data_IF_476561302483
#
_entry.id   IF_476561302483
#
_cell.length_a   1.000
_cell.length_b   1.000
_cell.length_c   1.000
_cell.angle_alpha   90.00
_cell.angle_beta   90.00
_cell.angle_gamma   90.00
#
_symmetry.space_group_name_H-M   'P 1'
#
loop_
_entity.id
_entity.type
_entity.pdbx_description
1 polymer ?
#
# COMPACT_ATOMS: atom_id res chain seq x y z
N UNK A 1 22.45 51.70 -51.50
CA UNK A 1 21.80 51.49 -49.99
C UNK A 1 23.23 52.29 -49.26
N UNK A 2 22.21 52.69 -48.37
CA UNK A 2 23.27 53.82 -47.52
C UNK A 2 24.38 54.77 -48.21
N UNK A 3 23.60 55.39 -49.35
CA UNK A 3 24.52 56.47 -50.15
C UNK A 3 25.35 55.86 -51.28
N UNK A 4 25.44 54.65 -51.52
CA UNK A 4 26.44 54.11 -52.47
C UNK A 4 25.37 53.45 -53.64
N UNK A 5 26.05 53.29 -54.78
CA UNK A 5 25.11 52.62 -56.21
C UNK A 5 26.08 51.54 -56.07
N UNK A 6 24.60 50.05 -55.98
CA UNK A 6 25.13 49.02 -56.24
C UNK A 6 24.60 48.34 -57.79
N UNK A 7 25.34 47.85 -58.38
CA UNK A 7 24.91 46.97 -59.51
C UNK A 7 24.08 45.64 -59.01
N UNK A 8 22.53 45.48 -59.83
CA UNK A 8 22.06 44.53 -59.85
C UNK A 8 22.23 43.34 -60.36
N UNK A 9 22.84 42.31 -60.32
CA UNK A 9 23.43 41.11 -60.64
C UNK A 9 22.42 39.99 -60.69
N UNK A 10 21.12 39.77 -60.45
CA UNK A 10 20.25 38.63 -60.61
C UNK A 10 19.02 38.95 -60.04
N UNK A 11 18.18 38.46 -60.25
CA UNK A 11 16.95 38.62 -59.33
C UNK A 11 16.38 36.67 -59.45
N UNK A 12 16.00 36.68 -57.97
CA UNK A 12 15.46 35.11 -58.04
C UNK A 12 13.76 36.15 -57.41
N UNK A 13 13.38 33.86 -58.28
CA UNK A 13 12.33 33.90 -58.29
C UNK A 13 11.69 33.81 -56.68
N UNK A 14 11.02 34.83 -55.97
CA UNK A 14 10.64 34.67 -54.57
C UNK A 14 9.50 33.21 -54.42
N UNK A 15 9.07 32.35 -55.39
CA UNK A 15 8.22 31.08 -54.89
C UNK A 15 9.36 29.78 -54.93
N UNK A 16 10.18 30.07 -55.91
CA UNK A 16 11.34 28.69 -56.15
C UNK A 16 12.79 28.86 -54.64
N UNK A 17 12.71 30.13 -54.49
CA UNK A 17 13.67 30.29 -53.49
C UNK A 17 13.03 29.86 -51.90
N UNK A 18 11.63 29.48 -51.79
CA UNK A 18 10.81 29.52 -50.33
C UNK A 18 10.71 28.30 -50.46
N UNK A 19 11.08 27.65 -51.49
CA UNK A 19 11.62 26.02 -51.58
C UNK A 19 12.52 25.27 -50.89
N UNK A 20 13.29 26.43 -50.98
CA UNK A 20 14.63 25.75 -50.30
C UNK A 20 14.87 25.84 -49.08
N UNK A 21 14.87 25.11 -48.54
CA UNK A 21 15.41 24.91 -47.47
C UNK A 21 17.12 24.60 -46.82
N UNK A 22 17.66 24.91 -45.95
CA UNK A 22 19.20 24.30 -45.56
C UNK A 22 18.93 22.99 -45.01
N UNK A 23 19.87 22.42 -44.14
CA UNK A 23 20.08 21.23 -43.62
C UNK A 23 19.17 21.10 -42.06
N UNK A 24 18.85 21.81 -41.23
CA UNK A 24 17.87 22.16 -40.58
C UNK A 24 16.37 22.26 -40.56
N UNK A 25 16.60 22.43 -42.20
CA UNK A 25 15.44 22.28 -42.84
C UNK A 25 14.38 24.14 -42.55
N UNK A 26 15.25 24.91 -42.05
CA UNK A 26 14.85 26.42 -42.34
C UNK A 26 15.06 26.86 -43.66
N UNK A 27 14.67 28.39 -43.75
CA UNK A 27 14.72 28.44 -44.66
C UNK A 27 16.10 29.62 -44.96
N UNK A 28 16.87 29.62 -46.08
CA UNK A 28 17.89 30.44 -45.91
C UNK A 28 17.75 31.69 -46.00
N UNK A 29 16.45 32.73 -46.25
CA UNK A 29 16.37 33.85 -45.35
C UNK A 29 16.59 34.47 -43.98
N UNK A 30 17.24 35.84 -43.95
CA UNK A 30 17.56 35.84 -42.47
C UNK A 30 16.33 35.58 -41.26
N UNK A 31 16.56 35.46 -40.58
CA UNK A 31 15.33 35.32 -39.34
C UNK A 31 14.78 36.94 -38.69
N UNK A 32 13.68 37.02 -38.28
CA UNK A 32 12.76 38.42 -38.00
C UNK A 32 13.82 38.17 -36.82
N UNK A 33 13.99 39.28 -36.57
CA UNK A 33 15.01 39.14 -34.90
C UNK A 33 14.27 39.95 -34.30
N UNK A 34 13.06 40.67 -34.70
CA UNK A 34 12.08 41.58 -33.80
C UNK A 34 11.05 40.64 -33.46
N UNK A 35 10.26 39.77 -34.15
CA UNK A 35 9.56 38.69 -33.17
C UNK A 35 9.95 37.67 -32.57
N UNK A 36 11.79 36.94 -32.96
CA UNK A 36 11.94 36.02 -32.08
C UNK A 36 12.66 37.04 -31.17
N UNK A 37 13.04 38.61 -30.96
CA UNK A 37 13.98 38.73 -29.68
C UNK A 37 14.40 37.98 -28.62
N UNK A 38 12.83 37.38 -28.05
CA UNK A 38 12.85 36.75 -26.68
C UNK A 38 13.96 35.12 -26.84
N UNK A 39 13.97 34.68 -28.24
CA UNK A 39 14.28 33.34 -28.58
C UNK A 39 16.09 33.73 -29.14
N UNK A 40 16.14 34.63 -29.24
CA UNK A 40 17.91 35.34 -29.65
C UNK A 40 18.20 35.43 -28.57
N UNK A 41 17.30 36.04 -27.45
CA UNK A 41 18.18 36.72 -26.07
C UNK A 41 18.47 35.44 -25.33
N UNK A 42 17.55 34.14 -25.67
CA UNK A 42 17.86 32.95 -24.62
C UNK A 42 19.35 32.44 -25.54
N UNK A 43 19.24 31.79 -26.45
CA UNK A 43 20.02 31.36 -26.84
C UNK A 43 21.67 31.68 -27.01
N UNK A 44 21.13 33.85 -26.91
CA UNK A 44 22.67 33.87 -26.48
C UNK A 44 23.27 33.91 -24.70
N UNK A 45 22.34 33.63 -23.97
CA UNK A 45 22.16 33.78 -22.42
C UNK A 45 22.69 32.66 -22.32
N UNK A 46 22.28 31.84 -22.37
CA UNK A 46 22.36 30.09 -22.38
C UNK A 46 23.63 29.49 -22.71
N UNK A 47 23.80 28.32 -21.84
CA UNK A 47 24.90 27.81 -21.82
C UNK A 47 24.43 26.67 -23.74
N UNK A 48 25.36 27.20 -24.79
CA UNK A 48 25.86 26.12 -25.74
C UNK A 48 25.12 24.48 -25.87
N UNK A 49 25.99 23.77 -24.33
CA UNK A 49 25.62 22.84 -23.66
C UNK A 49 24.12 22.93 -23.19
N UNK A 50 23.24 23.20 -22.83
CA UNK A 50 22.39 23.31 -22.72
C UNK A 50 21.22 23.71 -23.70
N UNK A 51 21.72 24.24 -24.56
CA UNK A 51 20.60 24.92 -26.38
C UNK A 51 20.83 23.32 -26.49
N UNK A 52 21.99 22.95 -26.90
CA UNK A 52 22.35 21.64 -27.51
C UNK A 52 20.91 20.15 -27.02
N UNK A 53 20.69 20.19 -25.41
CA UNK A 53 19.59 18.99 -25.38
C UNK A 53 18.08 19.39 -25.64
N UNK A 54 17.72 20.83 -25.85
CA UNK A 54 16.37 21.79 -26.26
C UNK A 54 15.94 21.25 -27.35
N UNK A 55 14.93 20.84 -27.77
CA UNK A 55 14.16 20.50 -29.22
C UNK A 55 14.19 21.49 -29.89
N UNK A 56 14.89 21.55 -31.21
CA UNK A 56 15.02 22.92 -32.42
C UNK A 56 13.88 23.50 -32.36
N UNK A 57 14.44 24.58 -32.26
CA UNK A 57 13.19 25.66 -32.00
C UNK A 57 13.26 26.15 -33.44
N UNK A 58 11.85 26.75 -33.92
CA UNK A 58 12.20 27.22 -35.65
C UNK A 58 11.84 28.30 -35.32
N UNK A 59 12.66 29.31 -36.15
CA UNK A 59 12.32 30.52 -36.18
C UNK A 59 11.39 31.01 -37.67
N UNK A 60 11.35 32.15 -37.04
CA UNK A 60 10.40 33.17 -38.12
C UNK A 60 11.42 33.60 -39.16
N UNK A 61 11.27 33.41 -40.12
CA UNK A 61 11.90 33.86 -41.37
C UNK A 61 11.36 35.19 -42.11
N UNK A 62 11.72 36.38 -42.37
CA UNK A 62 12.01 37.17 -43.48
C UNK A 62 11.15 36.45 -44.48
N UNK A 63 10.24 37.18 -45.44
CA UNK A 63 9.75 36.92 -46.55
C UNK A 63 11.01 37.10 -47.70
N UNK A 64 11.10 36.51 -48.86
CA UNK A 64 12.11 37.03 -50.11
C UNK A 64 12.07 37.82 -50.24
N UNK A 65 11.00 38.60 -50.65
CA UNK A 65 10.96 39.92 -51.33
C UNK A 65 11.07 40.97 -50.70
N UNK A 66 11.21 40.62 -49.10
CA UNK A 66 12.12 41.75 -48.46
C UNK A 66 13.55 41.35 -48.09
N UNK A 67 13.90 40.43 -48.44
CA UNK A 67 15.58 40.53 -48.57
C UNK A 67 16.74 40.37 -49.71
N UNK A 68 17.68 41.51 -49.67
CA UNK A 68 18.37 41.53 -50.84
C UNK A 68 20.07 40.45 -49.91
N UNK A 69 20.49 40.06 -51.00
CA UNK A 69 21.42 39.39 -51.06
C UNK A 69 22.72 40.11 -51.87
N UNK A 70 23.45 40.38 -50.70
CA UNK A 70 24.88 41.37 -50.93
C UNK A 70 25.79 40.75 -50.60
N UNK A 71 27.01 41.26 -51.07
CA UNK A 71 28.37 40.22 -50.64
C UNK A 71 28.69 40.22 -49.70
N UNK A 72 29.61 39.17 -48.79
CA UNK A 72 30.05 38.96 -47.50
C UNK A 72 30.45 40.17 -47.19
N UNK A 73 31.53 40.76 -48.05
CA UNK A 73 32.30 41.87 -47.26
C UNK A 73 31.23 43.44 -46.90
N UNK A 74 30.72 43.37 -47.73
CA UNK A 74 29.69 44.59 -47.64
C UNK A 74 28.62 44.38 -46.38
N UNK A 75 27.94 43.46 -46.25
CA UNK A 75 27.58 42.72 -45.03
C UNK A 75 27.90 42.90 -44.08
N UNK A 76 28.98 42.12 -43.85
CA UNK A 76 30.21 42.84 -42.81
C UNK A 76 30.55 44.08 -42.64
N UNK A 77 30.51 44.52 -43.03
CA UNK A 77 31.09 46.32 -43.17
C UNK A 77 29.53 46.97 -42.54
N UNK A 78 28.24 46.63 -42.77
CA UNK A 78 27.11 46.91 -42.10
C UNK A 78 26.91 46.31 -40.86
N UNK A 79 27.96 46.16 -40.22
CA UNK A 79 27.63 45.57 -38.62
C UNK A 79 26.48 44.00 -38.54
N UNK A 80 26.87 43.15 -40.36
CA UNK A 80 26.39 41.83 -40.53
C UNK A 80 26.94 40.92 -39.68
N UNK A 81 26.54 39.92 -38.72
CA UNK A 81 26.88 39.07 -38.14
C UNK A 81 26.52 37.87 -38.51
N UNK A 82 27.61 36.90 -38.15
CA UNK A 82 27.85 35.56 -38.82
C UNK A 82 26.92 34.71 -38.29
N UNK A 83 25.61 34.17 -38.50
CA UNK A 83 24.53 33.32 -38.25
C UNK A 83 24.22 31.92 -38.41
N UNK A 84 24.59 31.44 -39.64
CA UNK A 84 25.14 29.66 -40.05
C UNK A 84 26.54 29.71 -40.84
N UNK A 85 26.74 28.43 -40.96
CA UNK A 85 28.00 27.88 -41.74
C UNK A 85 28.06 26.85 -42.05
N UNK A 86 27.59 26.72 -43.54
CA UNK A 86 27.52 25.71 -43.99
C UNK A 86 28.95 25.15 -44.71
N UNK A 87 29.41 23.79 -44.61
CA UNK A 87 30.77 23.43 -45.36
C UNK A 87 30.04 22.21 -46.42
N UNK A 88 30.48 22.78 -47.80
CA UNK A 88 30.26 21.09 -48.56
C UNK A 88 31.61 20.53 -48.33
N UNK A 89 31.43 19.41 -47.98
CA UNK A 89 32.14 18.38 -47.86
C UNK A 89 31.86 17.04 -49.09
N UNK A 90 33.29 16.28 -49.65
CA UNK A 90 33.66 15.57 -50.35
C UNK A 90 32.33 13.96 -50.14
N UNK A 91 31.20 13.58 -50.48
CA UNK A 91 30.20 12.53 -50.70
C UNK A 91 30.79 10.95 -50.04
N UNK A 92 32.11 11.78 -51.06
CA UNK A 92 32.38 9.37 -51.50
C UNK A 92 33.53 9.53 -50.22
N UNK A 93 34.32 10.60 -48.92
CA UNK A 93 34.94 10.46 -48.03
C UNK A 93 34.18 9.43 -46.96
N UNK A 94 34.78 8.09 -47.13
CA UNK A 94 35.07 7.03 -45.81
C UNK A 94 35.04 7.57 -44.56
N UNK A 95 35.76 8.56 -44.41
CA UNK A 95 36.63 9.04 -42.57
C UNK A 95 35.77 10.29 -42.88
N UNK A 96 34.61 11.11 -43.09
CA UNK A 96 33.75 12.34 -43.01
C UNK A 96 33.33 11.93 -41.51
N UNK A 97 32.32 11.01 -41.33
CA UNK A 97 31.24 10.39 -40.33
C UNK A 97 32.29 10.93 -39.06
N UNK A 98 33.96 9.99 -39.17
CA UNK A 98 34.77 9.93 -38.00
C UNK A 98 35.52 10.95 -37.43
N UNK A 99 35.46 12.01 -38.72
CA UNK A 99 35.78 13.60 -38.39
C UNK A 99 34.80 14.59 -38.02
N UNK A 100 33.94 14.09 -38.26
CA UNK A 100 32.20 15.02 -37.55
C UNK A 100 31.99 14.48 -36.13
N UNK A 101 32.31 13.03 -35.82
CA UNK A 101 32.61 12.59 -34.80
C UNK A 101 33.16 13.31 -33.15
N UNK A 102 34.45 12.92 -33.99
CA UNK A 102 35.57 14.03 -33.39
C UNK A 102 35.71 14.89 -33.07
N UNK A 103 35.27 16.13 -33.88
CA UNK A 103 34.87 17.27 -34.01
C UNK A 103 33.89 17.35 -32.85
N UNK A 104 32.90 17.05 -33.17
CA UNK A 104 31.34 17.04 -32.02
C UNK A 104 31.84 16.69 -30.95
N UNK A 105 33.02 15.80 -30.32
CA UNK A 105 33.00 15.55 -29.57
C UNK A 105 34.14 16.20 -28.35
N UNK A 106 34.45 17.70 -29.02
CA UNK A 106 34.88 18.36 -28.65
C UNK A 106 34.58 20.16 -28.88
N UNK A 107 33.17 19.85 -29.13
CA UNK A 107 32.40 21.59 -29.06
C UNK A 107 30.88 20.82 -28.96
N UNK A 108 30.83 21.73 -28.40
CA UNK A 108 29.32 22.37 -27.72
C UNK A 108 28.43 22.65 -28.62
N UNK A 109 27.97 21.90 -29.72
CA UNK A 109 27.08 22.21 -30.70
C UNK A 109 26.09 21.64 -31.34
N UNK A 110 25.09 21.91 -32.01
CA UNK A 110 24.55 20.82 -33.08
C UNK A 110 24.83 20.99 -34.61
N UNK A 111 25.29 20.24 -34.90
CA UNK A 111 25.80 19.91 -36.45
C UNK A 111 24.50 19.14 -37.18
N UNK A 112 23.90 19.77 -38.50
CA UNK A 112 23.03 19.05 -39.28
C UNK A 112 24.46 18.69 -40.54
N UNK A 113 23.92 17.37 -40.90
CA UNK A 113 24.81 16.58 -41.65
C UNK A 113 24.36 15.96 -42.89
N UNK A 114 24.38 15.98 -43.98
CA UNK A 114 24.06 15.64 -45.25
C UNK A 114 24.44 13.97 -45.47
N UNK A 115 23.57 13.14 -45.55
CA UNK A 115 23.99 11.48 -45.70
C UNK A 115 23.52 10.92 -46.60
N UNK A 116 23.83 11.45 -48.17
CA UNK A 116 23.07 10.59 -48.96
C UNK A 116 21.56 11.73 -49.12
N UNK A 117 20.79 10.91 -48.95
CA UNK A 117 18.75 11.53 -49.29
C UNK A 117 18.34 11.46 -47.68
N UNK A 118 19.34 11.89 -46.47
CA UNK A 118 19.09 12.29 -45.07
C UNK A 118 19.89 13.24 -44.79
N UNK A 119 19.57 13.81 -43.85
CA UNK A 119 19.49 14.58 -43.04
C UNK A 119 20.53 14.29 -41.30
N UNK A 120 21.16 14.16 -41.05
CA UNK A 120 21.20 13.65 -39.47
C UNK A 120 21.95 14.81 -38.76
N UNK A 121 21.29 15.08 -37.36
CA UNK A 121 22.01 15.98 -36.23
C UNK A 121 22.31 15.19 -35.43
N UNK A 122 23.74 15.83 -35.31
CA UNK A 122 24.71 15.39 -34.34
C UNK A 122 24.77 15.96 -33.70
N UNK A 123 24.75 15.93 -32.18
CA UNK A 123 24.81 16.78 -31.00
C UNK A 123 26.00 16.49 -30.31
N UNK A 124 26.71 17.45 -29.48
CA UNK A 124 27.87 16.62 -28.20
C UNK A 124 27.15 16.20 -27.36
N UNK A 125 25.57 16.53 -27.19
CA UNK A 125 24.92 15.92 -25.60
C UNK A 125 24.37 14.31 -26.58
N UNK A 126 25.55 13.13 -26.15
CA UNK A 126 24.79 11.87 -26.72
C UNK A 126 23.41 11.85 -25.53
N UNK A 127 23.03 11.60 -27.16
CA UNK A 127 21.29 11.15 -26.21
C UNK A 127 21.65 9.35 -25.61
N UNK A 128 21.83 9.57 -24.44
CA UNK A 128 21.84 8.38 -23.82
C UNK A 128 20.39 8.14 -23.25
N UNK A 129 19.91 7.25 -24.86
CA UNK A 129 18.73 6.76 -24.64
C UNK A 129 18.69 5.94 -23.45
N UNK A 130 17.37 6.45 -22.78
CA UNK A 130 17.25 5.20 -21.64
C UNK A 130 16.93 3.61 -22.05
N UNK A 131 17.39 3.42 -22.84
CA UNK A 131 17.26 1.93 -23.54
C UNK A 131 17.35 0.53 -22.69
N UNK A 132 17.98 1.27 -21.40
CA UNK A 132 17.73 -0.05 -20.14
C UNK A 132 16.73 0.23 -19.43
N UNK A 133 16.42 1.42 -19.26
CA UNK A 133 15.04 1.55 -17.91
C UNK A 133 14.29 0.40 -17.56
N UNK A 134 13.61 -0.34 -18.72
CA UNK A 134 13.06 -1.29 -18.57
C UNK A 134 14.00 -2.56 -18.27
N UNK A 135 15.11 -2.51 -18.29
CA UNK A 135 16.04 -3.93 -17.94
C UNK A 135 15.92 -3.93 -16.08
N UNK A 136 16.34 -2.40 -15.63
CA UNK A 136 15.80 -2.21 -14.35
C UNK A 136 14.70 -2.71 -13.69
N UNK A 137 13.72 -2.51 -14.14
CA UNK A 137 12.43 -3.16 -13.33
C UNK A 137 12.05 -4.37 -13.32
N UNK A 138 12.86 -5.26 -13.65
CA UNK A 138 12.87 -6.80 -12.59
C UNK A 138 13.62 -7.36 -11.87
N UNK A 139 15.16 -6.29 -11.87
CA UNK A 139 16.19 -6.46 -10.46
C UNK A 139 15.29 -5.31 -9.53
N UNK A 140 14.85 -4.38 -9.52
CA UNK A 140 13.83 -3.45 -8.63
C UNK A 140 12.80 -4.41 -8.19
N UNK A 141 12.01 -5.38 -9.05
CA UNK A 141 10.58 -5.62 -8.61
C UNK A 141 11.55 -7.07 -7.81
N UNK A 142 12.08 -7.62 -7.85
CA UNK A 142 13.22 -9.09 -6.82
C UNK A 142 13.18 -8.34 -5.80
N UNK A 143 14.56 -7.24 -5.53
CA UNK A 143 14.66 -6.59 -4.74
C UNK A 143 13.64 -6.34 -3.79
N UNK A 144 12.28 -5.46 -4.28
CA UNK A 144 10.81 -5.11 -3.50
C UNK A 144 10.49 -6.40 -3.09
N UNK A 145 10.40 -7.61 -3.81
CA UNK A 145 9.74 -8.60 -3.17
C UNK A 145 10.57 -9.24 -1.77
N UNK A 146 11.76 -9.18 -2.24
CA UNK A 146 12.89 -9.58 -1.05
C UNK A 146 13.05 -8.87 0.18
N UNK A 147 12.85 -7.57 0.47
CA UNK A 147 12.70 -6.75 1.00
C UNK A 147 11.35 -6.99 2.06
N UNK A 148 10.18 -7.12 0.90
CA UNK A 148 8.59 -7.41 1.43
C UNK A 148 9.03 -8.78 2.71
N UNK A 149 9.19 -9.46 2.05
CA UNK A 149 9.64 -10.76 2.92
C UNK A 149 10.00 -11.04 3.71
N UNK A 150 11.46 -10.19 3.85
CA UNK A 150 12.42 -10.24 4.76
C UNK A 150 11.66 -9.24 6.11
N UNK A 151 10.53 -8.32 5.75
CA UNK A 151 10.48 -7.25 7.15
C UNK A 151 8.70 -7.96 7.48
N UNK A 152 8.53 -8.59 6.48
CA UNK A 152 7.05 -9.84 6.45
C UNK A 152 7.73 -10.25 8.09
N UNK A 153 9.01 -11.23 7.73
CA UNK A 153 9.35 -12.41 8.54
C UNK A 153 9.78 -11.49 9.85
N UNK A 154 10.36 -10.33 10.09
CA UNK A 154 10.59 -9.79 11.03
C UNK A 154 9.47 -9.20 11.89
N UNK A 155 8.27 -9.20 11.05
CA UNK A 155 7.20 -8.53 12.04
C UNK A 155 7.04 -9.71 12.98
N UNK A 156 6.38 -10.37 11.81
CA UNK A 156 6.05 -12.36 12.71
C UNK A 156 6.77 -12.19 13.71
N UNK A 157 8.13 -12.31 13.75
CA UNK A 157 9.34 -12.69 14.36
C UNK A 157 8.92 -12.37 16.59
N UNK A 158 8.48 -10.50 15.95
CA UNK A 158 8.28 -9.74 17.26
C UNK A 158 7.24 -9.80 16.94
N UNK A 159 5.66 -10.59 16.94
CA UNK A 159 4.49 -10.37 17.57
C UNK A 159 4.44 -10.00 18.46
N UNK A 160 5.53 -10.80 19.76
CA UNK A 160 5.32 -10.52 21.05
C UNK A 160 5.71 -9.37 21.47
N UNK A 161 6.54 -8.25 21.14
CA UNK A 161 7.06 -7.28 21.25
C UNK A 161 6.08 -5.82 20.72
N UNK A 162 5.48 -6.52 19.72
CA UNK A 162 4.48 -5.58 19.33
C UNK A 162 2.55 -5.64 20.09
N UNK A 163 2.75 -6.94 21.01
CA UNK A 163 1.70 -6.68 21.88
C UNK A 163 2.09 -6.01 23.09
N UNK A 164 3.67 -6.01 23.76
CA UNK A 164 3.84 -5.49 25.25
C UNK A 164 3.54 -3.62 24.29
N UNK A 165 4.00 -3.35 23.34
CA UNK A 165 3.86 -2.15 22.67
C UNK A 165 2.11 -1.21 22.82
N UNK A 166 1.55 -2.03 22.29
CA UNK A 166 0.09 -2.36 22.32
C UNK A 166 -0.60 -2.08 24.12
N UNK A 167 -0.25 -2.80 24.79
CA UNK A 167 -0.58 -2.66 26.06
C UNK A 167 -0.23 -1.57 26.88
N UNK A 168 1.01 -0.70 26.69
CA UNK A 168 1.90 0.49 27.29
C UNK A 168 0.88 1.49 26.21
N UNK A 169 -0.24 1.34 25.43
CA UNK A 169 -0.87 2.34 24.77
C UNK A 169 -0.45 3.13 23.60
N UNK A 170 0.71 2.18 22.72
CA UNK A 170 0.91 3.24 21.67
C UNK A 170 -0.32 2.83 20.34
N UNK A 171 -0.31 4.12 19.64
CA UNK A 171 -1.04 3.51 18.77
C UNK A 171 -0.88 2.76 17.74
N UNK A 172 -1.27 2.04 17.05
CA UNK A 172 -1.31 0.73 16.00
C UNK A 172 -0.73 1.61 14.82
N UNK A 173 -1.12 2.83 14.45
CA UNK A 173 0.21 3.56 13.45
C UNK A 173 1.28 3.85 14.05
N UNK A 174 1.63 4.36 15.32
CA UNK A 174 3.40 4.50 15.95
C UNK A 174 4.08 3.33 15.44
N UNK A 175 3.18 2.03 15.81
CA UNK A 175 4.08 0.72 15.89
C UNK A 175 4.26 0.00 14.21
N UNK A 176 3.19 0.94 13.88
CA UNK A 176 3.82 0.96 11.84
C UNK A 176 5.03 1.68 11.48
N UNK A 177 4.62 3.02 11.90
CA UNK A 177 5.78 4.01 11.67
C UNK A 177 7.24 3.30 12.35
N UNK A 178 7.37 2.62 13.39
CA UNK A 178 8.49 2.09 14.17
C UNK A 178 9.00 1.44 12.96
N UNK A 179 8.36 -0.33 12.67
CA UNK A 179 9.29 -0.42 11.16
C UNK A 179 9.25 0.29 9.69
N UNK A 180 8.69 1.08 9.56
CA UNK A 180 9.14 2.35 8.58
C UNK A 180 10.28 2.71 8.85
N UNK A 181 10.73 3.14 10.26
CA UNK A 181 11.80 3.92 10.54
C UNK A 181 12.66 3.12 10.58
N UNK A 182 13.08 1.93 10.54
CA UNK A 182 14.09 0.18 10.86
C UNK A 182 14.20 0.65 9.24
N UNK A 183 13.41 0.49 8.25
CA UNK A 183 13.55 0.22 7.13
C UNK A 183 14.60 1.55 6.72
N UNK A 184 14.59 2.85 7.16
CA UNK A 184 14.51 4.10 6.86
C UNK A 184 16.60 3.49 6.87
N UNK A 185 16.93 2.71 8.20
CA UNK A 185 18.08 2.47 8.27
C UNK A 185 18.40 1.30 7.14
N UNK A 186 17.71 0.10 6.59
CA UNK A 186 18.30 -0.36 5.36
C UNK A 186 18.32 0.49 3.97
N UNK A 187 17.10 1.59 4.09
CA UNK A 187 17.50 2.08 2.60
C UNK A 187 19.00 2.66 2.55
N UNK A 188 19.29 3.67 3.82
CA UNK A 188 20.16 4.35 3.69
C UNK A 188 21.73 3.29 3.68
N UNK A 189 21.50 2.32 4.32
CA UNK A 189 22.62 1.60 4.54
C UNK A 189 23.06 0.62 2.85
N UNK A 190 21.65 0.82 1.95
CA UNK A 190 21.87 0.01 0.89
C UNK A 190 22.01 0.85 0.21
N UNK A 191 21.67 2.04 0.31
CA UNK A 191 22.29 3.27 -1.05
C UNK A 191 23.29 3.37 -0.99
N UNK A 192 24.13 3.53 0.40
CA UNK A 192 25.55 3.61 0.65
C UNK A 192 26.91 2.57 0.40
N UNK A 193 26.25 1.43 0.80
CA UNK A 193 26.92 0.32 0.02
C UNK A 193 26.80 0.19 -1.48
N UNK A 194 25.54 0.01 -1.96
CA UNK A 194 25.04 -0.58 -3.45
C UNK A 194 26.24 0.56 -3.97
N UNK A 195 26.25 2.05 -4.10
CA UNK A 195 27.25 3.24 -4.32
C UNK A 195 28.42 2.88 -4.60
N UNK A 196 28.89 2.61 -3.37
CA UNK A 196 30.53 1.46 -3.36
C UNK A 196 30.56 0.75 -4.22
N UNK A 197 30.14 -0.78 -3.55
CA UNK A 197 30.07 -1.61 -4.40
C UNK A 197 30.34 -1.62 -6.15
N UNK A 198 29.21 -0.26 -6.83
CA UNK A 198 28.74 0.05 -8.13
C UNK A 198 30.07 0.67 -8.64
N UNK A 199 30.93 1.93 -8.01
CA UNK A 199 32.34 2.35 -7.75
C UNK A 199 33.12 1.49 -8.44
N UNK A 200 33.08 0.20 -7.32
CA UNK A 200 34.45 -0.72 -7.39
C UNK A 200 34.36 -1.33 -8.81
N UNK A 201 33.02 -2.42 -8.58
CA UNK A 201 32.47 -3.02 -10.18
C UNK A 201 32.85 -2.09 -11.37
N UNK A 202 32.81 -0.66 -11.48
CA UNK A 202 33.33 0.25 -12.52
C UNK A 202 34.80 -0.20 -12.62
N UNK A 203 35.48 0.17 -11.72
CA UNK A 203 36.88 0.93 -11.30
C UNK A 203 37.75 -0.68 -12.41
N UNK A 204 37.01 -2.03 -11.66
CA UNK A 204 37.42 -3.30 -12.11
C UNK A 204 37.14 -3.43 -13.31
N UNK A 205 35.58 -2.99 -14.06
CA UNK A 205 35.63 -3.05 -15.46
C UNK A 205 36.48 -2.44 -16.41
N UNK A 206 36.81 -1.04 -16.27
CA UNK A 206 37.61 -0.51 -16.59
C UNK A 206 39.32 -0.74 -17.02
N UNK A 207 39.66 -1.51 -16.11
CA UNK A 207 41.07 -1.80 -15.85
C UNK A 207 40.91 -3.17 -16.53
N UNK A 208 39.89 -3.91 -16.63
CA UNK A 208 40.08 -5.08 -17.51
C UNK A 208 40.00 -4.88 -18.99
N UNK A 209 39.27 -3.65 -19.32
CA UNK A 209 38.77 -3.38 -20.80
C UNK A 209 37.61 -3.50 -21.21
N UNK A 210 36.73 -4.75 -20.50
CA UNK A 210 35.39 -4.72 -20.42
C UNK A 210 34.08 -3.90 -21.45
N UNK A 211 34.55 -2.83 -21.26
CA UNK A 211 33.93 -1.02 -21.70
C UNK A 211 34.54 -1.19 -22.69
N UNK A 212 34.25 -1.51 -24.01
CA UNK A 212 34.62 -1.13 -25.35
C UNK A 212 34.32 0.27 -25.82
N UNK A 213 35.17 1.05 -24.99
CA UNK A 213 34.96 2.87 -25.43
C UNK A 213 33.41 3.14 -24.57
N UNK A 214 32.47 2.05 -23.74
CA UNK A 214 31.87 2.95 -23.33
C UNK A 214 31.80 3.74 -22.29
N UNK A 215 32.11 5.23 -22.25
CA UNK A 215 32.72 5.93 -20.94
C UNK A 215 31.20 6.37 -20.43
N UNK A 216 31.19 5.58 -19.00
CA UNK A 216 29.70 5.83 -18.59
C UNK A 216 29.97 7.13 -17.45
N UNK A 217 29.03 8.16 -17.97
CA UNK A 217 28.75 9.49 -17.89
C UNK A 217 28.29 9.07 -16.24
N UNK A 218 29.06 9.12 -15.29
CA UNK A 218 28.69 9.48 -13.62
C UNK A 218 28.17 10.85 -13.08
N UNK A 219 27.16 11.25 -13.69
CA UNK A 219 26.55 12.61 -13.63
C UNK A 219 26.51 12.11 -12.04
N UNK A 220 26.02 13.30 -10.65
CA UNK A 220 25.72 13.90 -9.97
C UNK A 220 24.35 13.18 -9.91
N UNK A 221 23.77 13.44 -10.53
CA UNK A 221 22.28 13.36 -10.92
C UNK A 221 21.76 11.69 -11.25
N UNK A 222 22.90 10.96 -11.93
CA UNK A 222 22.35 10.09 -12.00
C UNK A 222 22.53 8.81 -10.99
N UNK A 223 23.37 9.43 -9.86
CA UNK A 223 23.65 8.66 -8.30
C UNK A 223 22.52 8.55 -7.57
N UNK A 224 21.88 10.33 -7.48
CA UNK A 224 20.63 10.16 -6.46
C UNK A 224 19.63 9.52 -7.45
N UNK A 225 19.04 9.49 -8.63
CA UNK A 225 18.07 9.51 -9.34
C UNK A 225 18.23 7.83 -8.94
N UNK A 226 19.25 6.56 -8.55
CA UNK A 226 19.62 5.59 -8.55
C UNK A 226 19.37 5.35 -6.82
N UNK A 227 19.57 6.23 -6.11
CA UNK A 227 19.02 6.74 -4.66
C UNK A 227 18.15 6.92 -4.70
N UNK A 228 17.26 7.87 -5.04
CA UNK A 228 16.10 7.73 -4.68
C UNK A 228 14.87 6.65 -4.90
N UNK A 229 15.35 5.84 -6.72
CA UNK A 229 15.12 4.68 -7.15
C UNK A 229 15.35 3.39 -5.71
N UNK A 230 16.48 3.18 -5.24
CA UNK A 230 16.93 2.06 -3.98
C UNK A 230 15.62 2.94 -2.95
N UNK A 231 15.41 4.31 -2.44
CA UNK A 231 14.93 4.32 -1.36
C UNK A 231 13.75 4.16 -1.50
N UNK A 232 12.92 4.64 -2.28
CA UNK A 232 11.28 4.47 -2.58
C UNK A 232 11.15 2.86 -2.88
N UNK A 233 11.84 1.87 -3.74
CA UNK A 233 11.76 0.47 -3.51
C UNK A 233 11.62 0.03 -1.98
N UNK A 234 12.40 0.30 -1.15
CA UNK A 234 12.45 -0.06 0.14
C UNK A 234 11.09 0.01 0.87
N UNK A 235 10.67 1.84 0.62
CA UNK A 235 9.58 2.38 1.59
C UNK A 235 8.50 1.48 1.24
N UNK A 236 8.16 1.55 -0.24
CA UNK A 236 6.89 0.91 -0.75
C UNK A 236 7.41 -0.79 -0.34
N UNK A 237 7.92 -1.41 -0.75
CA UNK A 237 8.02 -2.77 0.06
C UNK A 237 7.67 -3.06 1.78
N UNK A 238 7.93 -1.58 2.39
CA UNK A 238 7.85 -1.87 3.55
C UNK A 238 6.47 -1.36 4.46
N UNK A 239 5.70 -1.01 3.47
CA UNK A 239 4.62 -0.18 3.25
C UNK A 239 3.15 -1.20 3.96
N UNK A 240 3.35 -2.31 3.69
CA UNK A 240 2.44 -3.07 3.91
C UNK A 240 3.11 -4.44 4.74
N UNK A 241 4.24 -4.93 5.22
CA UNK A 241 4.58 -5.00 6.86
C UNK A 241 4.08 -4.55 7.52
N UNK A 242 4.76 -2.73 7.28
CA UNK A 242 4.23 -1.65 8.55
C UNK A 242 2.48 -1.40 9.08
N UNK A 243 1.61 -1.56 7.95
CA UNK A 243 0.29 -2.25 8.05
C UNK A 243 -0.25 -3.44 9.01
N UNK A 244 0.77 -4.19 8.09
CA UNK A 244 0.40 -5.57 9.23
C UNK A 244 0.83 -5.41 10.58
N UNK A 245 1.92 -4.62 10.87
CA UNK A 245 2.40 -4.93 12.49
C UNK A 245 1.26 -3.64 13.05
N UNK A 246 0.84 -2.57 12.57
CA UNK A 246 -0.40 -1.71 12.78
C UNK A 246 -1.64 -2.83 13.28
N UNK A 247 -1.97 -3.54 12.34
CA UNK A 247 -3.44 -4.27 12.79
C UNK A 247 -2.72 -5.14 13.91
N UNK A 248 -1.70 -6.10 14.24
CA UNK A 248 -1.54 -7.03 14.98
C UNK A 248 -1.07 -6.46 16.24
N UNK A 249 -1.71 -4.95 16.34
CA UNK A 249 -1.56 -4.53 17.60
C UNK A 249 -2.73 -4.38 18.04
N UNK A 250 -3.45 -3.81 17.01
CA UNK A 250 -5.25 -3.98 17.63
C UNK A 250 -5.42 -4.84 18.37
N UNK A 251 -5.77 -4.85 19.73
CA UNK A 251 -6.26 -6.04 20.79
C UNK A 251 -7.48 -6.59 19.65
N UNK A 252 -7.03 -8.12 19.76
CA UNK A 252 -7.76 -8.81 19.54
C UNK A 252 -9.64 -8.94 20.28
N UNK A 253 -10.28 -8.14 19.74
CA UNK A 253 -11.69 -7.92 20.31
C UNK A 253 -12.47 -9.25 20.41
N UNK A 254 -11.38 -10.32 19.61
CA UNK A 254 -12.12 -11.68 19.63
C UNK A 254 -11.34 -13.15 20.18
N UNK A 255 -11.03 -12.61 21.40
CA UNK A 255 -11.45 -13.81 22.32
C UNK A 255 -12.56 -14.19 22.80
N UNK A 256 -13.48 -14.88 21.27
CA UNK A 256 -13.63 -15.89 21.23
C UNK A 256 -13.98 -16.75 22.25
N UNK A 257 -14.78 -17.11 23.31
CA UNK A 257 -14.62 -18.37 24.16
C UNK A 257 -15.00 -19.55 23.62
N UNK A 258 -14.09 -20.01 23.53
CA UNK A 258 -14.50 -21.63 22.78
C UNK A 258 -14.09 -22.54 23.61
N UNK A 259 -15.45 -23.67 23.56
CA UNK A 259 -16.29 -24.37 24.36
C UNK A 259 -15.34 -26.07 24.20
N UNK A 260 -15.22 -26.74 24.82
CA UNK A 260 -14.87 -28.06 24.62
C UNK A 260 -15.82 -28.69 23.84
N UNK A 261 -14.99 -29.95 22.97
CA UNK A 261 -15.90 -30.64 21.90
C UNK A 261 -16.77 -31.55 22.64
N UNK A 262 -17.97 -31.79 22.81
CA UNK A 262 -18.92 -32.45 23.38
C UNK A 262 -18.70 -33.82 23.00
N UNK A 263 -19.13 -34.95 23.96
CA UNK A 263 -18.94 -36.15 23.93
C UNK A 263 -20.24 -36.93 23.34
N UNK A 264 -20.00 -37.13 22.36
CA UNK A 264 -21.75 -37.33 21.93
C UNK A 264 -22.47 -36.47 21.75
N UNK A 265 -23.86 -37.24 22.19
CA UNK A 265 -25.06 -36.18 22.14
C UNK A 265 -24.89 -35.59 23.34
N UNK A 266 -23.54 -35.73 24.55
CA UNK A 266 -23.78 -34.63 25.69
C UNK A 266 -22.33 -33.69 25.63
N UNK A 267 -23.05 -32.74 26.39
CA UNK A 267 -22.27 -31.74 26.19
C UNK A 267 -21.96 -30.59 27.42
N UNK A 268 -20.66 -31.09 28.36
CA UNK A 268 -20.41 -31.03 29.93
C UNK A 268 -19.41 -29.99 29.59
N UNK A 269 -19.59 -28.34 30.02
CA UNK A 269 -18.18 -27.70 30.35
C UNK A 269 -19.28 -27.12 31.63
N UNK A 270 -17.75 -26.24 31.78
CA UNK A 270 -18.05 -24.94 33.18
C UNK A 270 -18.41 -23.72 32.21
N UNK A 271 -19.81 -22.91 32.90
CA UNK A 271 -19.84 -21.68 32.15
C UNK A 271 -18.26 -20.30 32.52
N UNK A 272 -18.16 -19.75 31.61
CA UNK A 272 -17.34 -18.56 32.15
C UNK A 272 -17.97 -17.69 32.83
N UNK A 273 -18.72 -17.90 34.22
CA UNK A 273 -19.61 -16.89 35.19
C UNK A 273 -19.35 -16.97 36.38
N UNK A 274 -19.35 -16.47 37.53
CA UNK A 274 -19.15 -17.61 39.07
C UNK A 274 -20.07 -16.39 39.60
N UNK A 275 -20.96 -16.72 40.27
CA UNK A 275 -22.19 -15.78 41.04
C UNK A 275 -21.88 -15.88 42.48
N UNK A 276 -22.11 -14.71 43.25
CA UNK A 276 -21.98 -15.03 44.76
C UNK A 276 -23.29 -15.94 45.63
N UNK A 277 -23.36 -16.52 46.48
CA UNK A 277 -24.41 -17.29 46.48
C UNK A 277 -25.88 -16.78 47.16
N UNK A 278 -25.45 -15.60 47.35
CA UNK A 278 -26.52 -14.80 48.23
C UNK A 278 -27.62 -13.98 46.81
N UNK A 279 -27.04 -14.32 45.58
CA UNK A 279 -27.72 -13.94 44.09
C UNK A 279 -27.85 -15.02 43.46
N UNK A 280 -27.26 -16.14 43.84
CA UNK A 280 -27.88 -17.05 42.82
C UNK A 280 -29.42 -17.32 42.79
N UNK A 281 -30.40 -17.65 43.95
CA UNK A 281 -31.82 -17.92 43.54
C UNK A 281 -32.86 -16.68 42.70
N UNK A 282 -32.05 -15.55 43.12
CA UNK A 282 -32.94 -14.12 42.34
C UNK A 282 -32.59 -14.43 41.03
N UNK A 283 -31.25 -14.80 40.81
CA UNK A 283 -30.39 -14.48 39.40
C UNK A 283 -31.19 -15.73 38.36
N UNK A 284 -31.65 -17.18 38.46
CA UNK A 284 -32.29 -18.29 38.35
C UNK A 284 -33.92 -17.85 38.20
N UNK A 285 -34.42 -17.32 39.58
CA UNK A 285 -36.12 -16.93 38.68
C UNK A 285 -36.07 -15.73 37.45
N UNK A 286 -35.03 -14.75 37.74
CA UNK A 286 -34.82 -14.02 36.40
C UNK A 286 -34.61 -14.63 34.88
N UNK A 287 -33.68 -15.73 35.22
CA UNK A 287 -33.39 -16.43 34.01
C UNK A 287 -34.32 -17.02 33.78
N UNK A 288 -35.27 -17.80 34.48
CA UNK A 288 -36.61 -18.41 34.45
C UNK A 288 -37.82 -17.56 33.53
N UNK A 289 -38.01 -16.42 34.32
CA UNK A 289 -38.78 -15.31 33.30
C UNK A 289 -38.29 -15.14 31.97
N UNK A 290 -37.33 -14.70 31.87
CA UNK A 290 -36.18 -14.45 30.59
C UNK A 290 -36.25 -15.62 29.80
N UNK A 291 -36.14 -17.16 30.22
CA UNK A 291 -36.04 -18.12 28.79
C UNK A 291 -37.47 -18.76 28.69
N UNK A 292 -38.47 -18.30 29.77
CA UNK A 292 -39.92 -18.89 29.45
C UNK A 292 -40.32 -17.84 28.36
N UNK A 293 -39.66 -16.56 28.13
CA UNK A 293 -40.42 -15.32 27.63
C UNK A 293 -40.09 -15.98 25.73
N UNK A 294 -38.96 -16.79 25.64
CA UNK A 294 -38.34 -17.53 24.30
C UNK A 294 -39.32 -18.58 23.95
N UNK A 295 -41.09 -18.88 24.84
CA UNK A 295 -41.67 -19.70 24.07
C UNK A 295 -42.53 -19.43 23.03
N UNK A 296 -43.22 -20.36 22.81
CA UNK A 296 -43.89 -20.38 20.92
C UNK A 296 -44.49 -18.92 20.39
N UNK A 297 -44.22 -18.10 19.36
CA UNK A 297 -44.49 -17.33 18.92
C UNK A 297 -43.59 -15.98 18.78
N UNK A 298 -42.24 -16.66 19.84
CA UNK A 298 -41.46 -15.42 19.72
C UNK A 298 -40.19 -15.94 18.32
N UNK A 299 -40.08 -15.34 17.31
CA UNK A 299 -38.86 -15.02 16.41
C UNK A 299 -37.99 -14.63 17.27
N UNK A 300 -36.92 -15.45 17.59
CA UNK A 300 -35.92 -15.38 18.44
C UNK A 300 -34.79 -16.73 17.94
N UNK A 301 -33.33 -16.19 18.29
CA UNK A 301 -32.34 -17.36 18.34
C UNK A 301 -32.85 -18.80 18.78
N UNK A 302 -33.66 -18.99 19.90
CA UNK A 302 -34.12 -20.09 20.04
C UNK A 302 -35.38 -20.36 20.76
N UNK A 303 -36.18 -21.59 20.84
CA UNK A 303 -37.83 -21.54 21.66
C UNK A 303 -37.23 -22.30 22.80
N UNK A 304 -37.87 -21.65 24.09
CA UNK A 304 -37.64 -22.82 25.23
C UNK A 304 -38.71 -23.34 25.98
N UNK A 305 -39.00 -24.58 26.04
CA UNK A 305 -40.36 -24.81 27.13
C UNK A 305 -40.08 -25.68 28.25
N UNK A 306 -40.74 -25.72 29.12
CA UNK A 306 -40.46 -26.93 30.14
C UNK A 306 -39.56 -26.03 31.08
N UNK A 307 -39.46 -24.61 31.39
CA UNK A 307 -38.57 -24.29 31.93
C UNK A 307 -38.77 -24.32 33.70
N UNK A 308 -37.76 -25.51 33.95
CA UNK A 308 -38.42 -25.57 35.42
C UNK A 308 -37.23 -25.36 36.54
N UNK A 309 -37.38 -24.92 37.97
CA UNK A 309 -36.16 -24.75 38.76
C UNK A 309 -36.23 -25.91 39.89
N UNK A 310 -34.95 -26.08 40.11
CA UNK A 310 -34.84 -27.22 41.46
C UNK A 310 -33.81 -26.82 42.06
N UNK A 311 -33.93 -26.98 42.95
CA UNK A 311 -33.03 -26.93 44.45
C UNK A 311 -32.41 -28.29 44.94
N UNK A 312 -31.47 -28.38 45.28
CA UNK A 312 -31.03 -29.61 46.35
C UNK A 312 -30.36 -29.04 47.48
N UNK A 313 -30.61 -29.43 48.47
CA UNK A 313 -30.05 -29.17 50.08
C UNK A 313 -29.69 -30.20 50.84
N UNK A 314 -28.46 -31.27 49.89
CA UNK A 314 -27.94 -32.25 50.29
C UNK A 314 -26.47 -32.11 51.07
N UNK A 315 -26.10 -31.28 50.60
CA UNK A 315 -24.76 -30.72 50.72
C UNK A 315 -24.29 -29.42 51.44
N UNK A 316 -23.39 -29.27 52.11
CA UNK A 316 -23.62 -27.89 52.87
C UNK A 316 -24.03 -26.05 52.67
N UNK A 317 -23.90 -26.53 51.45
CA UNK A 317 -24.89 -25.38 50.99
C UNK A 317 -25.14 -25.49 50.00
N UNK A 318 -26.93 -25.10 49.73
CA UNK A 318 -27.74 -25.63 48.45
C UNK A 318 -27.45 -25.11 47.54
N UNK A 319 -27.67 -25.90 46.16
CA UNK A 319 -27.16 -26.04 44.54
C UNK A 319 -28.53 -25.76 44.21
N UNK A 320 -28.57 -24.83 43.35
CA UNK A 320 -29.73 -24.55 42.47
C UNK A 320 -29.56 -25.00 40.31
N UNK A 321 -30.72 -25.62 40.28
CA UNK A 321 -30.65 -25.54 38.88
C UNK A 321 -31.59 -24.97 37.79
N UNK A 322 -32.04 -24.73 36.51
CA UNK A 322 -32.41 -24.56 35.38
C UNK A 322 -32.83 -25.97 34.51
N UNK A 323 -33.76 -25.99 34.25
CA UNK A 323 -33.73 -27.26 33.62
C UNK A 323 -34.61 -26.60 31.80
N UNK A 324 -34.84 -26.75 30.85
CA UNK A 324 -35.53 -26.50 30.10
C UNK A 324 -35.35 -26.87 28.77
N UNK A 325 -36.27 -27.10 27.81
CA UNK A 325 -35.42 -28.04 26.52
C UNK A 325 -35.97 -26.98 25.16
N UNK A 326 -34.78 -26.50 24.73
CA UNK A 326 -34.46 -25.84 23.37
C UNK A 326 -34.80 -26.53 22.58
N UNK A 327 -35.26 -25.54 21.00
CA UNK A 327 -35.33 -25.81 19.88
C UNK A 327 -34.68 -24.55 19.42
N UNK A 328 -33.50 -24.89 18.57
CA UNK A 328 -32.21 -23.94 17.94
C UNK A 328 -32.76 -23.85 16.45
N UNK A 329 -32.77 -22.08 16.46
CA UNK A 329 -32.94 -21.91 15.32
C UNK A 329 -31.51 -21.75 14.19
N UNK A 330 -31.84 -22.48 12.70
CA UNK A 330 -32.67 -22.19 12.35
C UNK A 330 -33.71 -23.67 12.43
N UNK A 331 -35.33 -23.38 12.43
CA UNK A 331 -35.99 -24.41 13.30
C UNK A 331 -36.60 -25.30 12.06
N UNK A 332 -36.25 -25.34 10.60
CA UNK A 332 -36.13 -26.45 9.71
C UNK A 332 -35.02 -27.21 9.88
N UNK A 333 -34.12 -27.34 10.22
CA UNK A 333 -33.05 -28.48 10.78
C UNK A 333 -33.10 -29.25 12.05
N UNK A 334 -34.97 -28.74 12.95
CA UNK A 334 -35.07 -29.76 13.84
C UNK A 334 -34.77 -30.27 14.85
N UNK A 335 -33.71 -28.87 14.91
CA UNK A 335 -32.64 -29.28 16.16
C UNK A 335 -33.16 -29.24 17.81
N UNK A 336 -33.17 -30.12 18.72
CA UNK A 336 -33.55 -29.96 19.64
C UNK A 336 -33.20 -30.67 20.81
N UNK A 337 -32.99 -30.04 21.99
CA UNK A 337 -31.72 -30.18 22.89
C UNK A 337 -32.32 -30.23 24.68
N UNK A 338 -32.01 -31.23 25.64
CA UNK A 338 -32.35 -30.68 26.79
C UNK A 338 -31.23 -29.80 27.47
N UNK A 339 -31.47 -28.86 28.03
CA UNK A 339 -30.48 -27.53 29.20
C UNK A 339 -30.30 -27.93 29.95
N UNK A 340 -29.49 -28.30 31.25
CA UNK A 340 -29.49 -27.82 32.45
C UNK A 340 -28.18 -27.17 33.12
N UNK A 341 -28.48 -25.81 33.42
CA UNK A 341 -27.55 -25.52 34.02
C UNK A 341 -27.38 -25.30 35.56
N UNK A 342 -26.69 -25.63 36.21
CA UNK A 342 -25.99 -26.38 37.37
C UNK A 342 -25.61 -25.12 38.33
N UNK A 343 -25.88 -24.43 39.61
CA UNK A 343 -25.54 -23.57 39.97
C UNK A 343 -24.61 -24.69 41.10
N UNK A 344 -23.58 -24.91 41.51
CA UNK A 344 -22.78 -25.95 42.26
C UNK A 344 -21.62 -24.55 43.35
N UNK A 345 -22.26 -25.07 44.50
CA UNK A 345 -20.69 -24.38 45.74
C UNK A 345 -19.63 -24.68 45.30
N UNK A 346 -18.37 -23.76 44.90
CA UNK A 346 -17.27 -24.22 44.86
C UNK A 346 -16.53 -24.54 46.20
N UNK A 347 -17.26 -23.97 47.50
CA UNK A 347 -16.26 -23.93 48.73
C UNK A 347 -15.65 -23.23 49.23
N UNK A 348 -15.49 -22.38 48.56
CA UNK A 348 -14.35 -21.07 48.90
C UNK A 348 -15.16 -19.85 48.24
N UNK A 349 -15.04 -18.65 49.81
CA UNK A 349 -15.83 -17.51 49.54
C UNK A 349 -17.34 -17.39 49.59
N UNK A 350 -18.05 -18.19 49.56
CA UNK A 350 -19.75 -18.65 48.73
C UNK A 350 -19.82 -18.18 47.62
N UNK A 351 -18.80 -18.72 46.82
CA UNK A 351 -19.00 -18.37 44.98
C UNK A 351 -19.55 -19.53 44.62
N UNK A 352 -20.22 -19.37 43.63
CA UNK A 352 -20.78 -20.56 42.81
C UNK A 352 -20.37 -20.67 41.48
N UNK A 353 -19.85 -21.95 41.20
CA UNK A 353 -19.77 -21.94 39.30
C UNK A 353 -20.89 -22.33 38.72
N UNK A 354 -21.23 -22.28 37.23
CA UNK A 354 -22.55 -22.54 36.66
C UNK A 354 -21.95 -23.83 35.95
N UNK A 355 -22.21 -24.99 36.06
CA UNK A 355 -21.89 -25.98 35.41
C UNK A 355 -22.88 -26.00 33.94
N UNK A 356 -23.16 -26.28 32.68
CA UNK A 356 -23.87 -26.49 31.66
C UNK A 356 -23.66 -27.65 31.35
N UNK A 357 -25.09 -28.19 30.89
CA UNK A 357 -25.03 -29.68 30.33
C UNK A 357 -26.31 -29.37 29.70
N UNK A 358 -25.63 -30.08 28.41
CA UNK A 358 -26.90 -30.40 27.09
C UNK A 358 -26.61 -31.39 26.16
N UNK A 359 -27.83 -32.21 26.08
CA UNK A 359 -28.04 -32.95 25.90
C UNK A 359 -28.81 -32.81 24.62
N UNK A 360 -28.12 -33.51 23.18
CA UNK A 360 -28.69 -33.49 22.07
C UNK A 360 -30.34 -34.54 22.29
N UNK A 361 -31.24 -34.34 21.50
CA UNK A 361 -32.42 -35.29 21.43
C UNK A 361 -32.78 -35.40 20.19
N UNK A 362 -32.36 -34.61 18.81
CA UNK A 362 -32.85 -34.50 17.69
C UNK A 362 -31.88 -33.94 16.96
N UNK A 363 -31.49 -33.97 15.58
CA UNK A 363 -30.76 -33.20 14.51
C UNK A 363 -29.96 -33.69 14.75
N UNK A 364 -28.91 -33.81 13.47
CA UNK A 364 -26.99 -33.90 13.59
C UNK A 364 -26.13 -33.30 14.34
N UNK A 365 -25.06 -34.06 14.67
CA UNK A 365 -24.39 -33.55 15.38
C UNK A 365 -23.27 -32.49 15.15
N UNK A 366 -22.95 -32.16 13.79
CA UNK A 366 -22.46 -31.25 13.30
C UNK A 366 -23.11 -29.70 13.13
N UNK A 367 -24.55 -29.93 12.82
CA UNK A 367 -25.29 -28.54 13.10
C UNK A 367 -25.80 -28.49 14.32
N UNK A 368 -25.88 -29.71 15.09
CA UNK A 368 -26.46 -29.25 16.66
C UNK A 368 -25.18 -28.18 17.01
N UNK A 369 -23.77 -29.09 17.13
CA UNK A 369 -22.47 -28.08 17.77
C UNK A 369 -22.56 -26.59 16.88
N UNK A 370 -22.44 -26.41 15.92
CA UNK A 370 -22.94 -25.15 15.45
C UNK A 370 -23.65 -23.84 15.67
N UNK A 371 -25.08 -24.85 15.91
CA UNK A 371 -25.85 -23.99 16.56
C UNK A 371 -25.70 -23.78 17.67
N UNK A 372 -25.18 -24.19 18.71
CA UNK A 372 -24.49 -24.06 19.85
C UNK A 372 -24.19 -22.67 19.95
N UNK A 373 -22.90 -22.77 19.26
CA UNK A 373 -22.48 -21.32 19.42
C UNK A 373 -23.21 -20.31 19.55
N UNK A 374 -24.30 -20.17 18.75
CA UNK A 374 -25.36 -18.89 19.02
C UNK A 374 -26.26 -18.70 20.18
N UNK A 375 -27.01 -19.93 20.34
CA UNK A 375 -27.47 -20.32 21.85
C UNK A 375 -26.25 -19.73 22.70
N UNK A 376 -25.39 -20.10 23.31
CA UNK A 376 -24.37 -19.76 23.78
C UNK A 376 -23.63 -18.56 24.32
N UNK A 377 -23.70 -17.90 23.54
CA UNK A 377 -23.36 -16.22 23.39
C UNK A 377 -24.76 -15.86 23.46
N UNK A 378 -26.33 -15.62 23.37
CA UNK A 378 -27.56 -15.54 24.00
C UNK A 378 -27.71 -15.85 25.72
N UNK A 379 -27.21 -16.83 25.98
CA UNK A 379 -27.10 -17.07 27.40
C UNK A 379 -25.96 -16.60 28.33
N UNK A 380 -24.85 -16.32 27.51
CA UNK A 380 -24.21 -15.26 27.79
C UNK A 380 -24.02 -13.81 28.41
N UNK A 381 -24.73 -13.61 27.35
CA UNK A 381 -25.72 -12.12 27.15
C UNK A 381 -26.47 -11.92 28.57
N UNK A 382 -27.20 -13.11 28.79
CA UNK A 382 -28.19 -13.11 29.84
C UNK A 382 -27.52 -13.14 31.24
N UNK A 383 -26.47 -13.44 31.23
CA UNK A 383 -25.95 -13.62 32.78
C UNK A 383 -25.56 -12.29 32.95
N UNK A 384 -24.88 -11.71 31.45
CA UNK A 384 -23.67 -10.49 31.83
C UNK A 384 -25.53 -9.19 32.34
N UNK A 385 -26.19 -9.69 31.41
CA UNK A 385 -27.39 -8.66 31.90
C UNK A 385 -27.67 -8.40 33.39
N UNK A 386 -27.68 -9.62 33.71
CA UNK A 386 -28.05 -9.64 35.32
C UNK A 386 -27.22 -8.78 36.04
N UNK A 387 -25.94 -9.03 36.07
CA UNK A 387 -24.91 -7.77 36.64
C UNK A 387 -25.06 -6.39 36.41
N UNK A 388 -25.65 -6.24 35.38
CA UNK A 388 -26.31 -4.93 34.89
C UNK A 388 -27.39 -4.21 35.56
N UNK A 389 -28.15 -5.33 35.92
CA UNK A 389 -29.61 -4.53 36.30
C UNK A 389 -29.12 -3.65 37.45
N UNK A 390 -30.33 -2.83 37.60
CA UNK A 390 -30.43 -2.08 39.02
C UNK A 390 -31.02 -2.63 40.06
N UNK A 391 -30.56 -1.92 41.02
CA UNK A 391 -31.03 -3.31 42.60
C UNK A 391 -32.07 -3.05 42.82
N UNK A 392 -33.33 -2.33 42.79
CA UNK A 392 -34.72 -2.24 42.60
C UNK A 392 -35.39 -3.43 41.64
N UNK A 393 -34.51 -3.55 40.43
CA UNK A 393 -34.98 -4.86 39.62
C UNK A 393 -34.55 -6.12 40.37
N UNK A 394 -33.26 -6.35 40.72
CA UNK A 394 -32.79 -7.19 41.47
C UNK A 394 -34.01 -7.93 42.91
N UNK A 395 -34.14 -6.89 43.62
CA UNK A 395 -34.76 -7.10 44.97
C UNK A 395 -36.13 -7.54 44.64
N UNK A 396 -37.32 -7.26 43.57
CA UNK A 396 -38.18 -8.04 42.95
C UNK A 396 -38.40 -8.89 42.54
N UNK A 397 -36.84 -9.73 41.89
CA UNK A 397 -36.79 -11.01 41.24
C UNK A 397 -36.18 -12.01 42.80
N UNK A 398 -35.74 -11.50 43.93
CA UNK A 398 -35.25 -11.72 45.40
C UNK A 398 -36.92 -12.13 45.66
N UNK A 399 -38.01 -11.13 45.47
CA UNK A 399 -38.92 -11.69 46.45
C UNK A 399 -39.90 -12.66 45.98
N UNK A 400 -39.74 -12.97 44.75
CA UNK A 400 -39.96 -14.11 44.57
C UNK A 400 -39.34 -15.21 44.55
N UNK A 401 -38.54 -15.30 44.96
CA UNK A 401 -37.61 -16.65 45.32
C UNK A 401 -38.38 -17.62 45.69
N UNK A 402 -39.07 -17.61 47.29
CA UNK A 402 -39.96 -18.27 47.78
C UNK A 402 -40.84 -19.19 46.92
N UNK A 403 -41.53 -18.33 45.81
CA UNK A 403 -42.55 -18.93 45.62
C UNK A 403 -42.40 -19.61 44.48
N UNK A 404 -41.12 -19.23 43.50
CA UNK A 404 -40.65 -19.68 42.63
C UNK A 404 -40.11 -21.49 42.91
N UNK A 405 -39.71 -21.56 43.93
CA UNK A 405 -38.96 -22.56 43.87
C UNK A 405 -39.79 -23.63 45.60
N UNK A 406 -40.64 -22.99 45.64
CA UNK A 406 -42.04 -23.59 46.30
C UNK A 406 -42.61 -24.83 46.19
N UNK A 407 -42.59 -25.32 44.56
CA UNK A 407 -43.05 -26.26 43.87
C UNK A 407 -42.21 -27.15 42.89
N UNK A 408 -40.66 -26.61 43.21
CA UNK A 408 -39.45 -27.59 42.74
C UNK A 408 -39.32 -28.83 43.15
N UNK A 409 -39.57 -29.59 42.30
CA UNK A 409 -38.83 -30.99 42.15
C UNK A 409 -37.34 -31.08 42.81
N UNK A 410 -36.50 -31.63 43.99
CA UNK A 410 -35.61 -31.88 44.01
C UNK A 410 -34.60 -32.29 42.92
N UNK A 411 -33.30 -32.02 42.52
CA UNK A 411 -32.54 -32.26 41.29
C UNK A 411 -32.65 -34.03 41.12
N UNK A 412 -33.56 -34.86 40.10
CA UNK A 412 -32.93 -36.03 39.59
C UNK A 412 -31.42 -36.25 39.10
N UNK A 413 -30.71 -36.61 40.04
CA UNK A 413 -29.55 -36.91 39.71
C UNK A 413 -28.97 -37.67 38.82
#
# INVERSE_FOLDING_TARGET
>A
LYGEEYQVIGLFDSAALKEVVDLDGERLTPVDTVKDAGLITRESTEDPRALAATAVETFNHLEVINTLFLPYERVRAMDGRLRSIAIAADADDPEFVQRVESFMSRVALTLFVGQGDRVVAYSSIGSTEISGAGQLLVPVIIAALIVLNTMMGAVYERVREIGIYSVVGLAPSHIGLLFLAESTVFATFGAVVGYALGQIAHLFMLQYGLLAGLTLNYSSLSAVWATVVVIGTVYLSTLYPARMAANMAVPDVTRQWQFPPPAGDHWRFDFPFTVGGAEVPSMYVYLKSVFAAYGEGSIGDFIARDVELSVTTDGPEPSYAIAMRTWLAPYDLGISQQVRLLATPTGEHHIYKIETHIERLSGDVASWQRMNRKFLNVLRKRFLVWRTLAPGIRQGYQDEVEKAFAGAEPLAV
#
